data_IF_387813874399
#
_entry.id   IF_387813874399
#
_cell.length_a   1.000
_cell.length_b   1.000
_cell.length_c   1.000
_cell.angle_alpha   90.00
_cell.angle_beta   90.00
_cell.angle_gamma   90.00
#
_symmetry.space_group_name_H-M   'P 1'
#
loop_
_entity.id
_entity.type
_entity.pdbx_description
1 polymer ?
#
# COMPACT_ATOMS: atom_id res chain seq x y z
N UNK A 1 20.38 16.51 -2.34
CA UNK A 1 20.22 14.79 -2.47
C UNK A 1 19.39 14.56 -3.69
N UNK A 2 20.21 13.23 -4.64
CA UNK A 2 19.87 12.96 -5.24
C UNK A 2 18.23 12.09 -5.36
N UNK A 3 17.06 13.41 -6.03
CA UNK A 3 15.51 12.25 -6.17
C UNK A 3 15.93 11.12 -6.54
N UNK A 4 15.61 9.75 -6.04
CA UNK A 4 15.29 8.57 -6.73
C UNK A 4 14.87 8.40 -8.03
N UNK A 5 15.08 8.37 -8.81
CA UNK A 5 14.29 8.23 -10.28
C UNK A 5 13.71 7.30 -9.85
N UNK A 6 12.09 7.88 -10.34
CA UNK A 6 11.35 6.67 -10.25
C UNK A 6 11.36 5.57 -11.26
N UNK A 7 11.79 4.21 -10.92
CA UNK A 7 11.84 3.62 -12.21
C UNK A 7 10.46 3.02 -12.54
N UNK A 8 9.67 3.05 -13.91
CA UNK A 8 8.44 3.06 -14.25
C UNK A 8 8.20 1.91 -13.60
N UNK A 9 8.69 0.37 -13.52
CA UNK A 9 8.47 -0.59 -12.84
C UNK A 9 7.82 -0.13 -11.36
N UNK A 10 8.29 0.73 -10.35
CA UNK A 10 7.80 1.13 -9.26
C UNK A 10 6.75 1.40 -8.97
N UNK A 11 5.82 2.51 -9.75
CA UNK A 11 4.59 2.59 -10.19
C UNK A 11 3.31 1.74 -10.07
N UNK A 12 4.12 0.63 -11.34
CA UNK A 12 2.98 -0.42 -11.16
C UNK A 12 2.71 -1.46 -10.19
N UNK A 13 3.77 -1.10 -9.29
CA UNK A 13 3.57 -2.52 -8.19
C UNK A 13 3.18 -1.74 -6.66
N UNK A 14 1.99 -1.15 -6.30
CA UNK A 14 1.92 -0.96 -4.82
C UNK A 14 2.06 -1.69 -4.39
N UNK A 15 3.01 -1.26 -3.26
CA UNK A 15 3.20 -2.56 -1.91
C UNK A 15 2.45 -2.05 -0.66
N UNK A 16 1.49 -0.92 -0.95
CA UNK A 16 1.15 -0.27 -0.03
C UNK A 16 -0.77 -1.21 -0.01
N UNK A 17 -1.07 -1.72 1.01
CA UNK A 17 -2.35 -2.23 1.13
C UNK A 17 -3.38 -1.14 1.84
N UNK A 18 -4.23 -1.10 1.66
CA UNK A 18 -5.26 -0.69 2.63
C UNK A 18 -6.14 -1.78 3.44
N UNK A 19 -6.35 -1.68 4.96
CA UNK A 19 -6.95 -2.84 5.33
C UNK A 19 -8.61 -2.31 6.21
N UNK A 20 -8.51 -1.13 6.22
CA UNK A 20 -9.72 -0.06 6.89
C UNK A 20 -9.54 -0.74 8.07
N UNK A 21 -9.74 0.22 8.99
CA UNK A 21 -9.90 0.66 10.39
C UNK A 21 -11.57 0.61 11.27
N UNK A 22 -11.68 -0.70 11.82
CA UNK A 22 -13.04 -1.07 12.29
C UNK A 22 -13.73 0.35 12.91
N UNK A 23 -12.99 1.29 13.59
CA UNK A 23 -12.98 2.42 14.45
C UNK A 23 -12.64 3.49 13.94
N UNK A 24 -12.26 3.65 12.30
CA UNK A 24 -12.31 4.95 11.25
C UNK A 24 -13.34 5.57 11.74
N UNK A 25 -13.03 7.24 11.56
CA UNK A 25 -14.15 8.09 11.55
C UNK A 25 -14.35 8.08 9.84
N UNK A 26 -15.74 8.12 9.78
CA UNK A 26 -16.13 8.86 8.43
C UNK A 26 -16.08 9.68 7.93
N UNK A 27 -15.69 11.32 7.85
CA UNK A 27 -16.06 12.33 7.61
C UNK A 27 -17.25 12.88 6.16
N UNK A 28 -16.93 12.11 5.11
CA UNK A 28 -18.14 11.94 4.32
C UNK A 28 -18.25 11.06 3.13
N UNK A 29 -19.43 10.72 2.71
CA UNK A 29 -19.72 9.75 2.12
C UNK A 29 -20.61 10.47 0.61
N UNK A 30 -19.94 10.49 -0.57
CA UNK A 30 -21.21 11.04 -1.57
C UNK A 30 -21.29 9.57 -2.71
N UNK A 31 -22.08 9.59 -3.62
CA UNK A 31 -22.85 8.45 -4.64
C UNK A 31 -22.90 9.81 -5.68
N UNK A 32 -22.29 9.18 -7.09
CA UNK A 32 -22.26 10.31 -8.12
C UNK A 32 -23.07 8.74 -9.46
N UNK A 33 -23.56 9.52 -10.14
CA UNK A 33 -23.35 8.70 -11.57
C UNK A 33 -23.08 9.02 -12.65
N UNK A 34 -21.93 8.47 -13.12
CA UNK A 34 -21.04 8.59 -14.12
C UNK A 34 -21.77 7.61 -15.34
N UNK A 35 -22.01 8.56 -16.28
CA UNK A 35 -22.19 7.17 -17.57
C UNK A 35 -22.91 6.39 -17.07
N UNK A 36 -24.00 6.54 -16.41
CA UNK A 36 -24.83 5.36 -15.97
C UNK A 36 -24.14 4.24 -14.94
N UNK A 37 -23.23 4.55 -14.86
CA UNK A 37 -22.05 3.54 -13.70
C UNK A 37 -22.07 4.53 -12.13
N UNK A 38 -22.67 3.68 -10.77
CA UNK A 38 -22.18 4.44 -9.84
C UNK A 38 -20.87 4.33 -9.44
N UNK A 39 -20.21 5.53 -8.86
CA UNK A 39 -19.62 5.82 -8.23
C UNK A 39 -19.43 6.62 -6.53
N UNK A 40 -18.78 5.23 -6.12
CA UNK A 40 -19.37 6.03 -4.09
C UNK A 40 -17.46 6.62 -3.89
N UNK A 41 -17.97 7.56 -2.98
CA UNK A 41 -16.22 8.55 -2.88
C UNK A 41 -16.85 8.56 -0.91
N UNK A 42 -15.60 8.02 -0.43
CA UNK A 42 -15.55 7.76 0.98
C UNK A 42 -14.30 8.64 1.68
N UNK A 43 -14.66 9.37 2.48
CA UNK A 43 -13.50 10.28 3.02
C UNK A 43 -13.39 9.63 4.55
N UNK A 44 -12.04 9.07 5.17
CA UNK A 44 -12.31 8.90 6.03
C UNK A 44 -10.66 9.33 7.21
N UNK A 45 -10.85 9.32 8.46
CA UNK A 45 -9.98 9.84 9.25
C UNK A 45 -9.45 8.71 9.96
N UNK A 46 -8.63 8.67 10.56
CA UNK A 46 -7.85 7.07 11.37
C UNK A 46 -7.95 6.28 11.15
N UNK A 47 -7.89 5.88 9.65
CA UNK A 47 -8.19 4.74 8.68
C UNK A 47 -6.53 3.67 8.65
N UNK A 48 -6.80 2.25 8.45
CA UNK A 48 -5.34 2.32 8.37
C UNK A 48 -4.69 0.95 7.10
N UNK A 49 -3.76 1.76 7.21
CA UNK A 49 -2.71 1.01 5.69
C UNK A 49 -1.71 0.20 6.16
N UNK A 50 -1.50 -1.19 4.91
CA UNK A 50 0.40 -1.51 5.56
C UNK A 50 1.05 -1.32 4.23
N UNK A 51 1.86 -1.02 4.41
CA UNK A 51 2.93 -0.91 3.46
C UNK A 51 4.04 -1.92 3.68
N UNK A 52 4.07 -2.84 2.65
CA UNK A 52 5.20 -4.06 2.79
C UNK A 52 5.93 -3.70 1.84
N UNK A 53 7.43 -4.16 2.35
CA UNK A 53 8.81 -3.83 1.49
C UNK A 53 8.59 -4.99 0.12
N UNK A 54 9.10 -4.72 -0.49
CA UNK A 54 9.57 -5.80 -1.75
C UNK A 54 10.59 -6.58 -1.33
N UNK A 55 11.20 -6.44 -0.38
CA UNK A 55 12.51 -7.41 -0.14
C UNK A 55 12.03 -8.52 0.69
N UNK A 56 12.32 -9.46 0.24
CA UNK A 56 12.01 -10.80 1.02
C UNK A 56 13.57 -11.11 2.21
N UNK A 57 13.56 -11.35 3.09
CA UNK A 57 14.44 -11.33 4.55
C UNK A 57 14.21 -12.91 4.45
N UNK A 58 15.54 -13.79 4.75
CA UNK A 58 15.82 -15.26 5.32
C UNK A 58 16.03 -14.48 6.92
N UNK A 59 15.38 -15.32 7.51
CA UNK A 59 15.86 -15.15 9.09
C UNK A 59 16.18 -16.09 9.93
N UNK A 60 17.18 -16.43 10.54
CA UNK A 60 17.18 -17.36 11.25
C UNK A 60 16.89 -17.74 12.26
N UNK A 61 15.95 -18.90 12.49
CA UNK A 61 15.53 -18.79 13.95
C UNK A 61 15.80 -18.60 15.12
N UNK A 62 17.10 -19.16 15.28
CA UNK A 62 17.64 -19.51 16.70
C UNK A 62 18.05 -17.82 17.00
N UNK A 63 18.28 -16.88 16.19
CA UNK A 63 19.27 -16.02 16.62
C UNK A 63 18.80 -14.68 16.16
N UNK A 64 17.88 -14.80 14.64
CA UNK A 64 17.45 -13.49 14.13
C UNK A 64 18.19 -12.78 13.21
N UNK A 65 19.35 -13.50 12.93
CA UNK A 65 20.36 -12.58 11.70
C UNK A 65 19.18 -12.60 10.22
N UNK A 66 19.31 -11.85 10.05
CA UNK A 66 18.68 -11.70 8.42
C UNK A 66 19.26 -11.35 7.32
N UNK A 67 19.31 -11.73 5.97
CA UNK A 67 19.52 -11.44 5.07
C UNK A 67 19.01 -11.68 3.85
N UNK A 68 18.92 -10.73 2.75
CA UNK A 68 18.66 -10.76 1.52
C UNK A 68 18.80 -12.49 0.63
N UNK A 69 20.43 -12.75 0.80
CA UNK A 69 20.70 -13.54 -0.41
C UNK A 69 20.51 -15.22 0.33
N UNK A 70 20.80 -15.08 1.96
CA UNK A 70 20.64 -16.15 2.85
C UNK A 70 21.33 -16.39 3.94
N UNK A 71 20.88 -17.38 4.48
CA UNK A 71 22.23 -17.09 6.50
C UNK A 71 23.11 -17.76 6.13
N UNK A 72 24.68 -17.51 5.82
CA UNK A 72 25.58 -18.05 6.10
C UNK A 72 25.35 -19.39 6.98
N UNK A 73 26.31 -21.17 6.76
CA UNK A 73 26.70 -21.95 8.06
C UNK A 73 27.26 -21.29 9.34
N UNK A 74 27.96 -20.46 9.23
CA UNK A 74 28.83 -19.99 10.03
C UNK A 74 28.10 -18.09 10.04
N UNK A 75 27.46 -17.89 10.96
CA UNK A 75 26.92 -16.25 11.17
C UNK A 75 26.85 -16.41 12.74
N UNK A 76 27.73 -15.12 13.18
CA UNK A 76 26.67 -14.32 14.75
C UNK A 76 25.75 -13.91 14.67
N UNK A 77 25.21 -14.34 15.89
CA UNK A 77 24.05 -13.27 16.60
C UNK A 77 24.51 -11.75 17.21
N UNK A 78 23.63 -10.83 17.40
CA UNK A 78 23.79 -9.52 17.99
C UNK A 78 24.65 -9.66 18.66
N UNK A 79 25.19 -10.26 19.32
CA UNK A 79 25.91 -10.20 20.59
C UNK A 79 27.41 -10.30 20.17
N UNK A 80 27.73 -11.17 18.89
CA UNK A 80 29.03 -11.25 18.52
C UNK A 80 29.17 -13.34 18.33
N UNK A 81 28.24 -13.54 19.64
CA UNK A 81 28.47 -15.29 19.20
C UNK A 81 28.26 -15.99 18.07
N UNK A 82 28.85 -17.24 18.17
CA UNK A 82 28.45 -17.72 16.89
C UNK A 82 26.73 -18.64 17.14
N UNK A 83 26.23 -18.62 16.14
CA UNK A 83 24.74 -19.13 16.34
C UNK A 83 25.39 -20.23 16.13
N UNK A 84 24.17 -21.12 17.09
CA UNK A 84 23.71 -22.77 17.22
C UNK A 84 23.20 -23.32 16.04
N UNK A 85 22.48 -22.73 15.21
CA UNK A 85 21.91 -22.88 13.64
C UNK A 85 23.01 -23.13 12.73
N UNK A 86 23.83 -24.39 12.17
CA UNK A 86 24.73 -24.82 11.53
C UNK A 86 24.23 -25.49 10.38
N UNK A 87 22.49 -25.43 10.15
CA UNK A 87 22.29 -26.26 8.81
C UNK A 87 21.51 -25.15 8.04
N UNK A 88 21.75 -23.73 8.52
CA UNK A 88 21.28 -22.55 7.57
C UNK A 88 19.84 -23.05 7.25
N UNK A 89 19.32 -23.28 7.91
CA UNK A 89 17.44 -23.42 8.37
C UNK A 89 17.08 -21.80 8.31
N UNK A 90 16.42 -21.24 7.44
CA UNK A 90 15.74 -20.08 7.47
C UNK A 90 14.59 -19.84 7.63
N UNK A 91 13.49 -18.88 8.28
CA UNK A 91 12.02 -18.63 7.20
C UNK A 91 12.37 -17.50 6.56
N UNK A 92 11.41 -16.93 5.83
CA UNK A 92 11.05 -15.96 5.04
C UNK A 92 10.16 -15.21 5.45
N UNK A 93 10.57 -13.83 5.31
CA UNK A 93 10.01 -12.63 6.23
C UNK A 93 10.26 -11.43 4.97
N UNK A 94 9.21 -10.71 4.77
CA UNK A 94 8.58 -9.22 4.86
C UNK A 94 8.82 -8.57 5.99
N UNK A 95 9.26 -7.63 5.44
CA UNK A 95 9.35 -5.94 6.31
C UNK A 95 7.71 -5.52 5.83
N UNK A 96 7.13 -5.28 6.98
CA UNK A 96 6.11 -4.32 6.94
C UNK A 96 5.59 -3.52 8.06
N UNK A 97 4.68 -2.24 7.73
CA UNK A 97 4.76 -1.07 8.21
C UNK A 97 3.25 -0.97 8.17
N UNK A 98 2.48 -0.96 9.52
CA UNK A 98 0.99 -0.28 9.64
C UNK A 98 1.41 1.38 10.18
N UNK A 99 0.14 2.00 9.43
CA UNK A 99 0.32 3.41 10.13
C UNK A 99 -1.15 3.53 10.12
N UNK A 100 -2.26 4.92 10.95
CA UNK A 100 -3.29 5.32 10.73
C UNK A 100 -3.00 6.94 9.79
N UNK A 101 -4.15 6.98 8.63
CA UNK A 101 -4.19 8.00 8.34
C UNK A 101 -5.48 8.33 7.79
N UNK A 102 -5.59 9.60 7.05
CA UNK A 102 -6.65 10.15 6.80
C UNK A 102 -6.86 9.13 5.17
N UNK A 103 -7.87 8.64 4.24
CA UNK A 103 -7.91 7.93 3.21
C UNK A 103 -9.56 8.38 2.88
N UNK A 104 -9.32 8.30 1.15
CA UNK A 104 -10.31 8.66 0.53
C UNK A 104 -10.36 7.24 -0.46
N UNK A 105 -11.46 6.80 0.02
CA UNK A 105 -11.83 5.21 -0.85
C UNK A 105 -12.77 6.02 -2.26
N UNK A 106 -12.57 5.45 -3.78
CA UNK A 106 -13.17 5.80 -4.30
C UNK A 106 -13.59 4.58 -5.38
N UNK A 107 -14.48 4.19 -4.92
CA UNK A 107 -15.29 2.43 -5.68
C UNK A 107 -16.11 2.62 -6.71
N UNK A 108 -15.32 2.36 -7.75
CA UNK A 108 -16.28 2.06 -9.06
C UNK A 108 -17.46 0.43 -9.14
N UNK A 109 -18.43 0.32 -9.27
CA UNK A 109 -19.03 -0.53 -10.39
C UNK A 109 -18.89 -0.81 -11.24
N UNK A 110 -18.80 -1.60 -11.80
CA UNK A 110 -18.30 -2.25 -12.97
C UNK A 110 -18.74 -3.47 -13.20
N UNK A 111 -19.46 -3.65 -14.16
CA UNK A 111 -20.30 -4.85 -14.58
C UNK A 111 -19.55 -5.83 -15.74
N UNK A 112 -18.51 -5.06 -15.91
CA UNK A 112 -17.41 -5.82 -16.93
C UNK A 112 -15.76 -6.19 -16.18
N UNK A 113 -15.30 -7.01 -16.89
CA UNK A 113 -14.12 -7.12 -16.36
C UNK A 113 -13.32 -5.98 -16.09
N UNK A 114 -12.90 -4.71 -15.49
CA UNK A 114 -12.14 -3.48 -15.92
C UNK A 114 -10.55 -4.10 -15.92
N UNK A 115 -9.98 -3.46 -16.77
CA UNK A 115 -8.26 -4.14 -16.75
C UNK A 115 -7.85 -2.98 -15.48
N UNK A 116 -7.16 -3.54 -15.03
CA UNK A 116 -6.03 -3.70 -14.24
C UNK A 116 -4.90 -1.84 -14.95
N UNK A 117 -4.26 -2.02 -15.78
CA UNK A 117 -3.66 -1.01 -16.07
C UNK A 117 -4.49 -0.08 -16.92
N UNK A 118 -6.10 0.18 -16.69
CA UNK A 118 -6.45 1.60 -16.87
C UNK A 118 -7.26 1.92 -15.50
N UNK A 119 -7.44 1.16 -14.54
CA UNK A 119 -7.65 1.38 -13.22
C UNK A 119 -6.28 2.00 -12.63
N UNK A 120 -4.63 1.29 -12.96
CA UNK A 120 -3.66 2.12 -12.33
C UNK A 120 -3.60 3.66 -13.13
N UNK A 121 -3.92 3.66 -14.73
CA UNK A 121 -4.24 4.79 -15.12
C UNK A 121 -4.81 6.07 -14.55
N UNK A 122 -5.95 5.46 -14.36
CA UNK A 122 -7.06 6.31 -13.01
C UNK A 122 -6.19 7.01 -11.77
N UNK A 123 -5.74 5.83 -11.19
CA UNK A 123 -5.16 5.93 -10.01
C UNK A 123 -3.93 7.06 -10.31
N UNK A 124 -3.18 7.12 -11.14
CA UNK A 124 -1.99 8.23 -11.42
C UNK A 124 -2.81 9.32 -12.08
N UNK A 125 -3.96 9.67 -12.65
CA UNK A 125 -4.40 10.73 -12.76
C UNK A 125 -5.02 11.24 -12.01
N UNK A 126 -5.93 10.57 -10.81
CA UNK A 126 -6.61 11.29 -9.59
C UNK A 126 -5.11 11.97 -8.50
N UNK A 127 -4.03 11.21 -8.41
CA UNK A 127 -2.92 11.57 -7.81
C UNK A 127 -2.17 13.08 -8.30
N UNK A 128 -2.24 12.83 -9.68
CA UNK A 128 -1.66 14.20 -9.91
C UNK A 128 -2.82 15.14 -10.15
N UNK A 129 -3.85 15.03 -10.70
CA UNK A 129 -5.05 15.70 -10.43
C UNK A 129 -4.94 16.74 -9.19
N UNK A 130 -5.55 15.53 -8.24
CA UNK A 130 -5.50 16.12 -6.34
C UNK A 130 -4.16 16.99 -6.69
N UNK A 131 -2.61 16.70 -6.32
CA UNK A 131 -1.63 17.04 -6.31
C UNK A 131 -1.94 18.69 -6.75
N UNK A 132 -1.95 18.70 -7.86
CA UNK A 132 -2.16 20.17 -8.68
C UNK A 132 -3.34 21.23 -8.36
N UNK A 133 -4.28 20.63 -7.85
CA UNK A 133 -5.66 21.40 -6.94
C UNK A 133 -5.22 21.77 -5.93
N UNK A 134 -5.19 20.47 -5.11
CA UNK A 134 -4.45 21.41 -3.32
C UNK A 134 -3.60 22.15 -3.28
N UNK A 135 -2.29 22.16 -4.67
CA UNK A 135 -0.91 22.88 -4.80
C UNK A 135 -0.23 22.57 -3.83
N UNK A 136 0.05 21.01 -3.17
CA UNK A 136 0.92 20.21 -2.67
C UNK A 136 2.07 19.42 -3.50
N UNK A 137 2.84 19.21 -2.99
CA UNK A 137 3.79 17.95 -3.80
C UNK A 137 3.27 16.23 -4.21
N UNK A 138 3.06 15.93 -5.09
CA UNK A 138 3.00 14.69 -5.58
C UNK A 138 3.24 13.33 -4.37
N UNK A 139 4.22 14.22 -3.65
CA UNK A 139 4.71 12.79 -2.51
C UNK A 139 3.86 13.17 -1.27
N UNK A 140 3.21 14.08 -1.16
CA UNK A 140 2.16 14.23 0.22
C UNK A 140 0.97 13.35 0.14
N UNK A 141 0.22 12.93 -0.81
CA UNK A 141 -0.71 12.00 -1.62
C UNK A 141 -0.11 10.51 -1.79
N UNK A 142 -0.27 9.35 -1.53
CA UNK A 142 -0.43 8.20 -2.10
C UNK A 142 -1.69 7.71 -2.45
N UNK A 143 -1.50 6.50 -3.29
CA UNK A 143 -2.96 5.52 -3.55
C UNK A 143 -2.48 4.30 -3.44
N UNK A 144 -3.36 3.12 -3.44
CA UNK A 144 -3.12 2.10 -4.14
C UNK A 144 -4.47 1.54 -4.35
N UNK A 145 -4.77 0.69 -5.68
CA UNK A 145 -5.93 -0.39 -5.95
C UNK A 145 -5.80 -1.21 -4.97
N UNK A 146 -7.38 -1.12 -4.72
CA UNK A 146 -8.21 -2.49 -4.19
C UNK A 146 -9.35 -2.91 -4.81
N UNK A 147 -9.42 -4.43 -4.97
CA UNK A 147 -10.36 -5.06 -5.79
C UNK A 147 -11.16 -6.12 -4.78
N UNK A 148 -12.01 -6.13 -5.03
CA UNK A 148 -13.32 -7.59 -4.46
C UNK A 148 -14.20 -8.26 -5.73
N UNK A 149 -14.17 -9.60 -5.60
CA UNK A 149 -15.17 -10.46 -6.11
C UNK A 149 -16.55 -10.32 -5.21
N UNK A 150 -17.68 -9.71 -5.66
CA UNK A 150 -19.02 -9.95 -4.97
C UNK A 150 -19.95 -10.54 -6.27
N UNK A 151 -20.42 -11.49 -6.01
CA UNK A 151 -21.30 -12.11 -6.77
C UNK A 151 -20.91 -12.46 -8.27
N UNK A 152 -19.42 -12.27 -8.78
CA UNK A 152 -19.15 -12.67 -9.89
C UNK A 152 -18.73 -10.83 -10.77
N UNK A 153 -19.24 -10.35 -9.99
CA UNK A 153 -18.78 -8.79 -10.56
C UNK A 153 -17.67 -8.30 -9.76
N UNK A 154 -16.44 -7.73 -10.34
CA UNK A 154 -15.25 -7.01 -9.95
C UNK A 154 -16.01 -5.48 -9.49
N UNK A 155 -15.33 -5.33 -8.22
CA UNK A 155 -15.48 -4.05 -7.27
C UNK A 155 -14.32 -3.85 -7.76
N UNK A 156 -13.97 -2.93 -8.29
CA UNK A 156 -12.25 -2.03 -8.21
C UNK A 156 -13.02 -0.75 -7.17
N UNK A 157 -11.71 -0.57 -6.12
CA UNK A 157 -11.63 1.08 -5.40
C UNK A 157 -10.18 1.25 -5.48
N UNK A 158 -10.44 2.77 -5.99
CA UNK A 158 -8.75 3.30 -5.55
C UNK A 158 -9.11 3.88 -3.77
N UNK A 159 -7.93 3.82 -3.57
CA UNK A 159 -7.66 4.02 -2.10
C UNK A 159 -6.50 5.62 -2.13
N UNK A 160 -6.81 6.69 -1.64
CA UNK A 160 -6.27 7.59 -2.05
C UNK A 160 -5.80 7.97 0.00
N UNK A 161 -4.81 8.12 0.29
CA UNK A 161 -3.86 8.58 1.63
C UNK A 161 -3.20 9.62 1.67
N UNK A 162 -3.05 10.20 2.77
CA UNK A 162 -2.00 10.65 3.06
C UNK A 162 -0.79 10.28 3.41
N UNK A 163 0.19 11.04 2.89
CA UNK A 163 1.82 9.88 2.98
C UNK A 163 2.39 9.95 4.12
N UNK A 164 1.49 10.83 5.23
CA UNK A 164 2.39 11.16 6.89
C UNK A 164 1.25 10.32 7.39
N UNK A 165 1.95 9.76 8.67
CA UNK A 165 0.82 9.31 9.91
C UNK A 165 0.14 10.08 10.40
N UNK A 166 -0.89 9.31 10.87
CA UNK A 166 -1.57 10.78 11.23
C UNK A 166 -2.97 11.51 10.51
N UNK A 167 -2.49 11.52 9.20
CA UNK A 167 -2.89 12.49 8.24
C UNK A 167 -2.25 13.67 8.12
N UNK A 168 -2.86 14.35 6.67
CA UNK A 168 -2.27 15.67 7.10
C UNK A 168 -3.74 16.06 6.70
N UNK A 169 -4.59 15.80 6.18
CA UNK A 169 -6.11 16.55 5.51
C UNK A 169 -6.13 16.47 4.45
N UNK A 170 -5.95 16.19 3.33
CA UNK A 170 -4.87 16.00 2.05
C UNK A 170 -6.01 15.19 1.29
N UNK A 171 -6.67 14.51 1.96
CA UNK A 171 -7.72 13.66 1.49
C UNK A 171 -8.98 13.08 2.01
#
# INVERSE_FOLDING_TARGET
>A
RPVPMHRPEHDFKTDDYYIGDPHRNLIAKKIFEVNGQALQIESTSNDSLVVIGQTDYKVCPACGYASETGIPLEHKNSRGYHCVNKEGNSAEYRLSHDFKTDVAKITFATQEAADINVMLSVLYALLEGLSREMGIERTDIKGCLFYTSVDGCMIFSVVLYDAVAGGAGHV
#
